data_IF_409931186125
#
_entry.id   IF_409931186125
#
_cell.length_a   1.000
_cell.length_b   1.000
_cell.length_c   1.000
_cell.angle_alpha   90.00
_cell.angle_beta   90.00
_cell.angle_gamma   90.00
#
_symmetry.space_group_name_H-M   'P 1'
#
loop_
_entity.id
_entity.type
_entity.pdbx_description
1 polymer ?
#
# COMPACT_ATOMS: atom_id res chain seq x y z
N UNK A 1 41.55 -16.93 -3.99
CA UNK A 1 42.79 -16.15 -3.43
C UNK A 1 42.47 -15.30 -2.26
N UNK A 2 42.83 -15.33 -1.33
CA UNK A 2 42.56 -14.61 0.18
C UNK A 2 42.62 -13.28 0.26
N UNK A 3 41.67 -12.33 0.73
CA UNK A 3 41.43 -11.08 0.69
C UNK A 3 42.63 -10.60 1.80
N UNK A 4 43.54 -9.71 1.68
CA UNK A 4 44.49 -9.10 2.77
C UNK A 4 43.60 -8.28 3.26
N UNK A 5 43.11 -8.91 4.26
CA UNK A 5 42.78 -7.52 5.22
C UNK A 5 43.54 -6.71 5.61
N UNK A 6 43.20 -5.31 5.67
CA UNK A 6 44.22 -4.05 5.90
C UNK A 6 43.22 -3.59 7.45
N UNK A 7 43.80 -4.83 8.70
CA UNK A 7 43.49 -3.69 9.67
C UNK A 7 45.11 -2.60 10.00
N UNK A 8 44.21 -1.61 10.21
CA UNK A 8 45.17 -0.54 10.22
C UNK A 8 44.42 0.71 11.11
N UNK A 9 44.64 1.52 11.96
CA UNK A 9 44.61 2.52 12.99
C UNK A 9 43.74 3.44 11.84
N UNK A 10 43.27 4.78 13.18
CA UNK A 10 42.66 5.78 12.37
C UNK A 10 43.04 6.47 11.34
N UNK A 11 42.25 6.00 9.99
CA UNK A 11 42.54 6.35 8.60
C UNK A 11 42.60 5.44 7.79
N UNK A 12 42.24 4.11 7.99
CA UNK A 12 42.27 3.29 6.85
C UNK A 12 41.11 3.07 5.89
N UNK A 13 41.64 3.11 4.94
CA UNK A 13 40.68 2.89 3.79
C UNK A 13 40.09 1.42 3.86
N UNK A 14 38.89 1.24 3.68
CA UNK A 14 38.14 -0.18 3.42
C UNK A 14 37.66 0.30 2.36
N UNK A 15 37.20 -0.92 1.52
CA UNK A 15 36.55 -0.86 0.24
C UNK A 15 35.82 -2.69 0.09
N UNK A 16 34.71 -2.08 -0.35
CA UNK A 16 33.77 -3.22 -0.47
C UNK A 16 33.48 -3.59 -2.27
N UNK A 17 32.74 -4.90 -2.07
CA UNK A 17 32.07 -5.13 -3.40
C UNK A 17 30.81 -5.17 -3.33
N UNK A 18 29.90 -4.25 -3.88
CA UNK A 18 28.50 -4.30 -4.16
C UNK A 18 28.06 -4.57 -5.43
N UNK A 19 27.10 -5.83 -5.35
CA UNK A 19 26.62 -6.55 -6.46
C UNK A 19 25.19 -6.65 -6.79
N UNK A 20 24.61 -6.60 -7.29
CA UNK A 20 22.87 -6.88 -8.12
C UNK A 20 23.10 -7.91 -8.92
N UNK A 21 22.26 -9.11 -9.16
CA UNK A 21 22.34 -9.65 -10.45
C UNK A 21 21.27 -10.05 -11.17
N UNK A 22 20.37 -9.56 -10.23
CA UNK A 22 19.08 -9.81 -11.05
C UNK A 22 17.94 -8.72 -10.74
N UNK A 23 18.56 -7.77 -10.15
CA UNK A 23 17.62 -6.52 -10.80
C UNK A 23 18.72 -5.70 -11.99
N UNK A 24 17.61 -5.09 -13.02
CA UNK A 24 17.91 -4.46 -13.76
C UNK A 24 18.07 -2.85 -13.42
N UNK A 25 19.01 -2.59 -12.92
CA UNK A 25 19.32 -0.90 -12.04
C UNK A 25 20.42 -0.46 -12.03
N UNK A 26 20.70 0.70 -12.18
CA UNK A 26 21.89 1.55 -12.28
C UNK A 26 22.57 1.39 -10.89
N UNK A 27 23.05 0.31 -10.19
CA UNK A 27 23.54 0.25 -9.09
C UNK A 27 24.47 1.40 -8.33
N UNK A 28 25.39 1.58 -9.43
CA UNK A 28 26.68 3.09 -9.19
C UNK A 28 25.83 4.22 -8.76
N UNK A 29 24.73 4.37 -9.87
CA UNK A 29 23.88 5.66 -9.67
C UNK A 29 22.99 5.64 -8.22
N UNK A 30 22.41 4.53 -7.99
CA UNK A 30 21.34 4.37 -6.79
C UNK A 30 22.10 4.64 -5.05
N UNK A 31 23.48 3.97 -5.28
CA UNK A 31 24.71 4.39 -4.76
C UNK A 31 25.53 5.57 -4.03
N UNK A 32 25.41 5.85 -5.19
CA UNK A 32 25.90 8.02 -5.55
C UNK A 32 25.05 8.08 -5.01
N UNK A 33 23.65 8.35 -5.24
CA UNK A 33 22.31 9.01 -4.46
C UNK A 33 22.56 9.06 -3.16
N UNK A 34 22.48 7.79 -2.26
CA UNK A 34 22.45 7.83 -0.94
C UNK A 34 23.68 8.25 -0.37
N UNK A 35 24.56 7.78 -0.73
CA UNK A 35 26.00 8.17 -0.29
C UNK A 35 25.97 9.53 -0.33
N UNK A 36 26.01 10.43 -1.12
CA UNK A 36 26.05 11.91 -1.13
C UNK A 36 24.93 12.70 0.05
N UNK A 37 23.70 12.11 0.13
CA UNK A 37 23.01 12.26 1.55
C UNK A 37 23.85 11.94 2.62
N UNK A 38 24.52 11.06 3.20
CA UNK A 38 25.23 10.87 3.98
C UNK A 38 26.20 12.14 4.24
N UNK A 39 26.87 12.60 3.38
CA UNK A 39 28.28 13.87 3.93
C UNK A 39 29.51 12.86 3.70
N UNK A 40 29.92 11.84 4.16
CA UNK A 40 30.66 11.21 4.20
C UNK A 40 31.64 10.68 2.60
N UNK A 41 33.27 11.19 2.59
CA UNK A 41 33.77 11.50 2.06
C UNK A 41 34.02 9.40 1.08
N UNK A 42 33.69 9.35 -0.20
CA UNK A 42 33.38 7.89 -0.46
C UNK A 42 34.14 8.23 -2.28
N UNK A 43 34.67 7.07 -2.71
CA UNK A 43 35.17 6.71 -4.16
C UNK A 43 34.13 5.39 -4.46
N UNK A 44 33.56 5.75 -5.49
CA UNK A 44 33.14 4.80 -6.64
C UNK A 44 33.79 4.31 -7.66
N UNK A 45 33.76 3.05 -7.95
CA UNK A 45 34.57 2.25 -9.32
C UNK A 45 33.64 1.22 -9.60
N UNK A 46 33.95 1.07 -11.33
CA UNK A 46 33.54 -0.23 -11.69
C UNK A 46 34.77 -1.03 -11.09
N UNK A 47 33.77 -2.69 -10.81
CA UNK A 47 34.40 -3.77 -10.45
C UNK A 47 33.93 -5.10 -11.21
N UNK A 48 34.64 -6.05 -11.00
CA UNK A 48 34.09 -7.11 -11.71
C UNK A 48 32.51 -7.51 -11.29
N UNK A 49 31.40 -7.10 -11.52
CA UNK A 49 30.25 -7.63 -11.59
C UNK A 49 29.33 -6.82 -10.43
N UNK A 50 29.97 -5.57 -10.26
CA UNK A 50 29.37 -4.30 -9.25
C UNK A 50 30.00 -2.91 -8.95
N UNK A 51 29.78 -2.67 -8.56
CA UNK A 51 30.37 -1.45 -7.79
C UNK A 51 31.11 -1.88 -6.92
N UNK A 52 32.58 -1.44 -6.48
CA UNK A 52 33.74 -0.82 -5.56
C UNK A 52 33.23 0.44 -4.88
N UNK A 53 33.10 0.29 -3.70
CA UNK A 53 33.21 1.23 -2.74
C UNK A 53 34.31 1.25 -1.85
N UNK A 54 35.10 2.50 -1.60
CA UNK A 54 35.79 2.99 -0.91
C UNK A 54 35.35 4.25 -0.01
N UNK A 55 35.80 3.54 1.26
CA UNK A 55 35.40 4.65 2.59
C UNK A 55 36.37 4.91 3.51
N UNK A 56 36.30 5.77 4.38
CA UNK A 56 37.38 6.23 5.97
C UNK A 56 36.93 5.67 6.70
N UNK A 57 37.38 4.79 7.22
CA UNK A 57 36.79 4.75 9.17
C UNK A 57 35.81 3.72 9.56
N UNK A 58 35.58 4.10 10.62
CA UNK A 58 34.37 3.65 11.05
C UNK A 58 33.05 4.21 10.24
N UNK A 59 32.84 5.56 10.55
CA UNK A 59 32.27 6.66 10.33
C UNK A 59 31.31 6.11 8.39
N UNK A 60 32.74 5.71 7.41
CA UNK A 60 32.13 5.41 6.31
C UNK A 60 31.68 4.25 6.25
N UNK A 61 31.83 3.13 7.02
CA UNK A 61 30.97 1.58 7.02
C UNK A 61 29.57 2.22 7.21
N UNK A 62 29.40 3.03 8.49
CA UNK A 62 28.54 3.33 8.47
C UNK A 62 27.39 4.06 8.15
N UNK A 63 27.80 4.61 6.68
CA UNK A 63 27.24 5.59 5.92
C UNK A 63 27.09 4.81 4.60
N UNK A 64 27.81 4.10 4.46
CA UNK A 64 27.73 2.77 3.42
C UNK A 64 26.46 2.18 3.90
N UNK A 65 26.59 1.52 5.08
CA UNK A 65 25.61 0.48 5.65
C UNK A 65 24.07 1.22 5.47
N UNK A 66 23.97 2.33 5.74
CA UNK A 66 22.99 3.33 5.80
C UNK A 66 22.76 3.43 4.69
N UNK A 67 23.83 3.93 3.44
CA UNK A 67 23.16 3.99 2.07
C UNK A 67 22.54 3.01 1.57
N UNK A 68 23.29 1.57 2.10
CA UNK A 68 22.38 0.27 1.40
C UNK A 68 21.13 -0.33 1.95
N UNK A 69 21.28 0.11 3.33
CA UNK A 69 20.42 0.19 3.77
C UNK A 69 18.24 0.97 2.95
N UNK A 70 19.06 1.96 2.41
CA UNK A 70 17.74 2.85 1.66
C UNK A 70 17.81 2.20 0.25
N UNK A 71 18.82 1.58 -0.19
CA UNK A 71 18.95 0.93 -1.70
C UNK A 71 18.01 -0.71 -1.58
N UNK A 72 18.28 -1.22 -0.77
CA UNK A 72 17.30 -2.34 -0.57
C UNK A 72 15.78 -2.08 -0.20
N UNK A 73 15.21 -0.85 1.27
CA UNK A 73 13.96 -1.40 1.60
C UNK A 73 13.38 -0.27 0.72
N UNK A 74 13.93 0.80 0.56
CA UNK A 74 13.22 1.58 -0.37
C UNK A 74 13.53 1.69 -2.25
N UNK A 75 14.86 1.70 -2.37
CA UNK A 75 14.64 1.12 -4.23
C UNK A 75 14.27 0.24 -4.56
N UNK A 76 14.46 -1.35 -4.31
CA UNK A 76 14.69 -2.65 -4.32
C UNK A 76 13.30 -2.77 -4.23
N UNK A 77 12.23 -2.37 -2.84
CA UNK A 77 11.37 -3.26 -2.48
C UNK A 77 10.09 -3.04 -3.56
N UNK A 78 10.24 -2.35 -4.67
CA UNK A 78 9.14 -2.17 -5.81
C UNK A 78 9.11 -3.26 -6.86
N UNK A 79 10.29 -3.60 -7.09
CA UNK A 79 10.91 -4.69 -7.29
C UNK A 79 10.59 -6.02 -6.63
N UNK A 80 10.69 -6.12 -5.70
CA UNK A 80 10.03 -7.57 -4.93
C UNK A 80 8.41 -7.61 -4.69
N UNK A 81 8.27 -6.23 -4.17
CA UNK A 81 6.86 -6.50 -4.71
C UNK A 81 6.18 -6.70 -5.96
N UNK A 82 6.55 -6.01 -7.26
CA UNK A 82 6.14 -6.24 -8.48
C UNK A 82 5.91 -7.81 -8.64
N UNK A 83 7.20 -8.63 -8.33
CA UNK A 83 7.33 -9.84 -8.81
C UNK A 83 6.54 -10.87 -7.57
N UNK A 84 6.37 -10.36 -6.19
CA UNK A 84 4.81 -11.04 -5.68
C UNK A 84 3.66 -10.71 -5.92
N UNK A 85 3.19 -9.42 -6.63
CA UNK A 85 1.93 -8.96 -7.06
C UNK A 85 2.03 -10.31 -8.46
N UNK A 86 2.98 -10.27 -9.36
CA UNK A 86 2.79 -10.88 -10.18
C UNK A 86 2.32 -12.34 -10.43
N UNK A 87 2.73 -13.01 -9.06
CA UNK A 87 1.80 -14.65 -9.00
C UNK A 87 0.37 -14.05 -8.60
N UNK A 88 -0.31 -13.22 -8.32
CA UNK A 88 -1.63 -13.16 -8.05
C UNK A 88 -2.08 -13.28 -9.38
N UNK A 89 -3.16 -14.12 -9.03
CA UNK A 89 -4.50 -14.52 -10.65
C UNK A 89 -5.30 -13.65 -10.68
N UNK A 90 -5.06 -12.30 -10.96
CA UNK A 90 -5.49 -11.50 -11.38
C UNK A 90 -5.07 -11.19 -13.22
N UNK A 91 -5.80 -9.83 -13.10
CA UNK A 91 -6.11 -9.49 -14.87
C UNK A 91 -4.97 -8.64 -14.73
N UNK A 92 -4.65 -7.43 -15.61
CA UNK A 92 -3.25 -6.79 -15.71
C UNK A 92 -3.83 -5.44 -15.10
N UNK A 93 -5.11 -5.00 -15.21
CA UNK A 93 -5.19 -3.87 -15.01
C UNK A 93 -5.51 -3.59 -12.74
N UNK A 94 -6.59 -4.97 -12.59
CA UNK A 94 -6.56 -5.42 -10.99
C UNK A 94 -5.07 -5.28 -10.51
N UNK A 95 -4.12 -6.31 -11.25
CA UNK A 95 -3.09 -6.30 -10.62
C UNK A 95 -2.23 -5.14 -10.40
N UNK A 96 -1.65 -4.51 -11.52
CA UNK A 96 -1.71 -3.15 -11.01
C UNK A 96 -2.21 -2.38 -10.26
N UNK A 97 -3.35 -2.09 -9.18
CA UNK A 97 -3.67 -1.40 -8.69
C UNK A 97 -3.28 -2.49 -7.55
N UNK A 98 -3.51 -3.46 -6.94
CA UNK A 98 -2.49 -4.31 -6.04
C UNK A 98 -1.24 -3.93 -5.71
N UNK A 99 -0.33 -3.72 -6.99
CA UNK A 99 1.13 -3.17 -7.10
C UNK A 99 1.33 -2.04 -6.38
N UNK A 100 0.33 -0.87 -6.64
CA UNK A 100 0.37 -0.15 -6.54
C UNK A 100 -0.01 0.29 -4.57
N UNK A 101 -0.88 0.00 -4.39
CA UNK A 101 -1.22 -0.35 -2.96
C UNK A 101 -0.46 -1.30 -1.94
N UNK A 102 0.00 -2.25 -2.67
CA UNK A 102 1.09 -2.84 -1.77
C UNK A 102 2.71 -2.49 -1.85
N UNK A 103 3.23 -1.45 -2.95
CA UNK A 103 4.75 -0.59 -2.59
C UNK A 103 3.77 0.20 -1.99
N UNK A 104 2.82 0.84 -1.85
CA UNK A 104 2.60 2.10 -0.82
C UNK A 104 2.72 1.62 0.60
N UNK A 105 2.02 0.70 0.55
CA UNK A 105 2.16 -0.10 2.57
C UNK A 105 3.48 -0.79 2.50
N UNK A 106 3.92 -1.34 1.81
CA UNK A 106 5.74 -1.72 2.09
C UNK A 106 6.45 -0.45 2.51
N UNK A 107 6.23 0.69 1.73
CA UNK A 107 6.87 1.45 1.82
C UNK A 107 6.79 2.64 3.63
N UNK A 108 5.94 2.48 4.57
CA UNK A 108 5.24 2.64 5.12
C UNK A 108 6.04 2.33 6.68
N UNK A 109 7.01 1.12 6.51
CA UNK A 109 7.49 0.59 7.58
C UNK A 109 8.85 1.00 7.46
N UNK A 110 9.44 1.56 8.14
CA UNK A 110 10.96 1.87 7.94
C UNK A 110 11.95 0.75 8.57
N UNK A 111 12.33 -0.18 8.47
CA UNK A 111 12.97 -0.94 9.20
C UNK A 111 14.53 -0.81 8.53
N UNK A 112 14.75 0.77 8.00
CA UNK A 112 16.24 1.43 7.66
C UNK A 112 17.05 1.10 8.66
N UNK A 113 16.57 1.33 10.09
CA UNK A 113 17.50 1.27 11.37
C UNK A 113 18.42 0.09 11.22
N UNK A 114 17.44 -1.35 11.92
CA UNK A 114 17.68 -2.61 11.58
C UNK A 114 18.35 -3.30 10.54
N UNK A 115 17.58 -2.90 9.35
CA UNK A 115 18.97 -3.15 8.44
C UNK A 115 19.89 -2.53 8.07
N UNK A 116 20.03 -0.98 8.05
CA UNK A 116 21.51 -0.73 8.27
C UNK A 116 22.55 -1.11 9.37
N UNK A 117 21.71 -1.65 10.73
CA UNK A 117 22.89 -2.29 11.81
C UNK A 117 23.35 -3.35 11.39
N UNK A 118 22.57 -4.37 10.70
CA UNK A 118 22.55 -5.92 10.28
C UNK A 118 23.78 -5.53 9.02
N UNK A 119 23.68 -4.70 8.06
CA UNK A 119 24.37 -4.08 6.74
C UNK A 119 25.76 -4.45 8.02
N UNK A 120 25.60 -2.91 8.84
CA UNK A 120 26.86 -2.88 9.33
C UNK A 120 28.09 -4.21 10.00
N UNK A 121 27.17 -5.47 10.75
CA UNK A 121 28.03 -6.16 11.02
C UNK A 121 28.07 -7.18 9.97
N UNK A 122 27.33 -7.28 8.71
CA UNK A 122 27.94 -7.92 7.57
C UNK A 122 29.19 -7.50 7.06
N UNK A 123 29.07 -6.46 6.61
CA UNK A 123 30.44 -5.49 6.07
C UNK A 123 31.47 -5.57 7.10
N UNK A 124 31.75 -5.80 7.90
CA UNK A 124 32.51 -5.71 8.68
C UNK A 124 33.24 -6.87 8.66
N UNK A 125 32.66 -8.25 8.26
CA UNK A 125 33.38 -9.29 8.32
C UNK A 125 33.50 -9.69 6.96
N UNK A 126 32.86 -9.04 5.82
CA UNK A 126 32.69 -9.39 4.66
C UNK A 126 33.07 -8.17 3.52
N UNK A 127 33.68 -8.32 2.99
CA UNK A 127 34.07 -7.32 1.44
C UNK A 127 33.40 -7.27 0.36
N UNK A 128 32.55 -8.40 0.24
CA UNK A 128 31.86 -8.60 -1.12
C UNK A 128 29.94 -8.80 -0.29
N UNK A 129 29.01 -7.77 -1.16
CA UNK A 129 27.96 -7.96 -0.63
C UNK A 129 27.11 -8.08 -1.96
N UNK A 130 26.11 -9.41 -2.54
CA UNK A 130 25.25 -9.84 -3.01
C UNK A 130 23.88 -9.27 -2.26
N UNK A 131 23.23 -8.14 -3.11
CA UNK A 131 22.25 -7.67 -2.60
C UNK A 131 20.98 -8.65 -2.31
N UNK A 132 21.01 -9.51 -3.47
CA UNK A 132 19.98 -10.50 -3.48
C UNK A 132 19.84 -11.25 -2.74
N UNK A 133 21.13 -11.62 -2.01
CA UNK A 133 21.49 -12.91 -1.28
C UNK A 133 21.09 -12.20 -0.15
N UNK A 134 21.78 -10.97 0.71
CA UNK A 134 21.85 -10.49 1.94
C UNK A 134 20.07 -10.30 2.41
N UNK A 135 19.21 -10.03 1.16
CA UNK A 135 17.93 -9.67 1.40
C UNK A 135 16.88 -10.87 1.39
N UNK A 136 17.77 -11.92 1.05
CA UNK A 136 17.12 -13.32 0.59
C UNK A 136 17.04 -13.81 2.05
N UNK A 137 18.42 -14.01 2.56
CA UNK A 137 18.78 -15.07 3.81
C UNK A 137 18.96 -14.11 4.85
N UNK A 138 18.86 -12.80 5.11
CA UNK A 138 19.11 -11.90 6.19
C UNK A 138 17.45 -11.13 6.62
N UNK A 139 17.06 -10.60 5.12
CA UNK A 139 15.97 -9.97 5.31
C UNK A 139 14.35 -10.94 5.83
N UNK A 140 14.61 -11.65 6.00
CA UNK A 140 13.54 -12.82 6.11
C UNK A 140 11.84 -12.12 6.54
N UNK A 141 12.06 -11.45 7.55
CA UNK A 141 11.02 -10.90 7.62
C UNK A 141 10.42 -9.40 7.18
N UNK A 142 11.26 -9.04 6.70
CA UNK A 142 10.89 -7.97 5.49
C UNK A 142 10.12 -8.08 4.23
N UNK A 143 10.34 -9.91 3.83
CA UNK A 143 10.46 -10.27 2.54
C UNK A 143 8.99 -10.34 3.29
N UNK A 144 8.53 -11.13 3.91
CA UNK A 144 7.33 -12.01 4.64
C UNK A 144 6.38 -10.37 5.11
N UNK A 145 6.87 -9.36 5.58
CA UNK A 145 6.37 -8.45 5.65
C UNK A 145 5.64 -7.60 3.93
N UNK A 146 6.93 -7.57 2.94
CA UNK A 146 6.20 -7.23 1.44
C UNK A 146 5.22 -8.07 1.19
N UNK A 147 5.48 -9.60 1.33
CA UNK A 147 4.47 -10.49 1.13
C UNK A 147 3.10 -10.26 2.01
N UNK A 148 2.72 -9.98 2.99
CA UNK A 148 1.56 -9.44 3.77
C UNK A 148 0.88 -8.46 3.05
N UNK A 149 1.87 -7.45 2.63
CA UNK A 149 1.32 -6.44 2.03
C UNK A 149 0.72 -6.52 0.62
N UNK A 150 1.06 -7.49 0.04
CA UNK A 150 0.48 -7.43 -1.21
C UNK A 150 -0.53 -8.64 -1.26
N UNK A 151 -1.07 -9.43 -0.14
CA UNK A 151 -1.76 -10.01 0.36
C UNK A 151 -2.93 -9.44 0.76
N UNK A 152 -2.55 -8.68 1.22
CA UNK A 152 -3.77 -7.23 2.30
C UNK A 152 -4.36 -6.58 0.88
N UNK A 153 -3.00 -5.79 -0.16
CA UNK A 153 -4.08 -5.49 -1.21
C UNK A 153 -4.22 -5.96 -2.24
N UNK A 154 -4.48 -7.46 -2.48
CA UNK A 154 -4.83 -8.62 -3.42
C UNK A 154 -6.84 -8.97 -2.91
N UNK A 155 -6.49 -8.75 -1.77
CA UNK A 155 -7.78 -8.98 -0.83
C UNK A 155 -9.05 -7.75 -1.13
N UNK A 156 -8.12 -6.59 -0.86
CA UNK A 156 -8.79 -5.47 -1.03
C UNK A 156 -9.26 -5.19 -2.11
N UNK A 157 -8.32 -5.61 -3.50
CA UNK A 157 -8.88 -5.07 -4.76
C UNK A 157 -9.95 -5.82 -5.29
N UNK A 158 -10.00 -7.41 -5.04
CA UNK A 158 -10.77 -8.44 -5.18
C UNK A 158 -12.01 -8.17 -4.06
N UNK A 159 -12.51 -7.66 -2.97
CA UNK A 159 -13.42 -7.35 -2.10
C UNK A 159 -13.99 -5.72 -3.01
N UNK A 160 -13.92 -4.83 -3.33
CA UNK A 160 -14.07 -3.82 -3.89
C UNK A 160 -14.61 -4.62 -5.36
N UNK A 161 -13.96 -5.26 -6.14
CA UNK A 161 -14.39 -5.89 -7.43
C UNK A 161 -16.13 -6.86 -7.20
N UNK A 162 -15.85 -7.17 -6.22
CA UNK A 162 -17.15 -8.14 -5.95
C UNK A 162 -18.41 -7.26 -5.68
N UNK A 163 -18.26 -6.42 -4.54
CA UNK A 163 -19.05 -5.50 -4.36
C UNK A 163 -19.37 -4.20 -5.72
N UNK A 164 -18.63 -3.83 -6.47
CA UNK A 164 -18.77 -2.96 -7.70
C UNK A 164 -19.99 -3.96 -8.25
N UNK A 165 -19.42 -5.12 -8.74
CA UNK A 165 -20.52 -6.43 -9.49
C UNK A 165 -21.77 -6.35 -8.99
N UNK A 166 -21.73 -6.68 -7.77
CA UNK A 166 -23.16 -6.35 -6.89
C UNK A 166 -24.08 -5.52 -6.47
N UNK A 167 -23.21 -4.33 -6.54
CA UNK A 167 -23.96 -2.91 -6.87
C UNK A 167 -24.21 -2.94 -8.22
N UNK A 168 -23.52 -3.13 -8.93
CA UNK A 168 -24.55 -2.72 -10.97
C UNK A 168 -24.86 -4.23 -10.91
N UNK A 169 -25.82 -5.07 -10.18
CA UNK A 169 -26.66 -6.38 -10.34
C UNK A 169 -28.09 -5.58 -9.50
N UNK A 170 -27.71 -5.06 -8.70
CA UNK A 170 -29.01 -4.60 -8.11
C UNK A 170 -29.23 -3.28 -8.56
N UNK A 171 -28.25 -2.19 -9.39
CA UNK A 171 -28.93 -1.13 -10.29
C UNK A 171 -29.75 -1.32 -10.72
N UNK A 172 -28.95 -2.26 -12.15
CA UNK A 172 -29.61 -2.78 -12.94
C UNK A 172 -31.23 -3.38 -12.75
N UNK A 173 -31.58 -4.72 -11.59
CA UNK A 173 -32.48 -4.71 -11.23
C UNK A 173 -33.50 -3.48 -10.60
N UNK A 174 -33.00 -2.36 -9.84
CA UNK A 174 -33.37 -1.21 -9.77
C UNK A 174 -34.16 -0.64 -10.75
N UNK A 175 -33.54 -0.45 -11.70
CA UNK A 175 -34.00 0.00 -13.62
C UNK A 175 -34.90 -0.74 -14.03
N UNK A 176 -35.02 -1.69 -14.11
CA UNK A 176 -36.37 -2.50 -14.67
C UNK A 176 -36.94 -2.42 -14.18
N UNK A 177 -37.57 -1.79 -12.82
CA UNK A 177 -38.92 -1.45 -12.22
C UNK A 177 -39.09 -0.34 -12.18
N UNK A 178 -40.42 -0.15 -12.50
CA UNK A 178 -40.91 1.53 -12.41
C UNK A 178 -41.02 1.97 -10.84
N UNK A 179 -40.61 3.07 -10.76
CA UNK A 179 -40.41 3.69 -9.50
C UNK A 179 -42.17 3.75 -8.57
N UNK A 180 -41.49 2.92 -7.25
CA UNK A 180 -43.26 2.62 -6.02
C UNK A 180 -43.62 3.88 -5.67
N UNK A 181 -42.48 4.47 -5.01
CA UNK A 181 -42.76 6.29 -4.44
C UNK A 181 -42.07 6.62 -5.61
N UNK A 182 -42.64 8.46 -5.38
CA UNK A 182 -41.48 9.38 -6.29
C UNK A 182 -40.44 9.90 -5.15
N UNK A 183 -40.64 9.96 -4.26
CA UNK A 183 -39.17 10.30 -3.26
C UNK A 183 -39.24 9.84 -2.12
N UNK A 184 -37.94 9.50 -1.53
CA UNK A 184 -37.41 8.89 0.10
C UNK A 184 -36.28 9.83 0.55
N UNK A 185 -36.73 10.50 1.73
CA UNK A 185 -35.58 10.85 3.02
C UNK A 185 -34.97 9.62 3.59
N UNK A 186 -33.76 9.49 3.82
CA UNK A 186 -32.74 8.84 4.28
C UNK A 186 -31.85 9.46 5.43
N UNK A 187 -32.25 9.52 6.50
CA UNK A 187 -31.21 10.09 7.40
C UNK A 187 -30.46 9.02 8.46
N UNK A 188 -29.40 9.06 8.01
CA UNK A 188 -27.81 7.81 9.07
C UNK A 188 -27.60 8.84 10.33
N UNK A 189 -27.73 7.68 11.11
CA UNK A 189 -27.43 8.61 12.06
C UNK A 189 -26.09 7.38 12.68
N UNK A 190 -25.38 8.46 13.82
CA UNK A 190 -24.11 7.79 14.14
C UNK A 190 -24.03 6.03 14.96
N UNK A 191 -25.46 5.85 15.58
CA UNK A 191 -25.57 5.12 16.56
C UNK A 191 -26.14 3.51 15.67
N UNK A 192 -25.93 3.63 14.16
CA UNK A 192 -26.72 2.59 13.58
C UNK A 192 -28.09 3.22 13.26
N UNK A 193 -28.64 3.73 13.70
CA UNK A 193 -30.44 4.00 13.60
C UNK A 193 -30.16 4.78 12.53
N UNK A 194 -30.77 4.50 11.49
CA UNK A 194 -31.52 4.77 10.27
C UNK A 194 -33.61 5.30 10.40
N UNK A 195 -33.24 7.11 10.21
CA UNK A 195 -34.31 7.26 9.91
C UNK A 195 -35.46 7.33 8.52
N UNK A 196 -36.32 6.54 8.00
CA UNK A 196 -36.77 6.54 6.78
C UNK A 196 -37.99 7.69 6.57
N UNK A 197 -38.42 8.55 6.05
CA UNK A 197 -39.38 8.90 5.55
C UNK A 197 -39.66 9.49 4.09
N UNK A 198 -41.26 9.24 3.77
CA UNK A 198 -41.37 9.63 2.33
C UNK A 198 -42.03 10.80 1.90
N UNK A 199 -41.93 11.87 2.92
CA UNK A 199 -42.23 13.36 2.52
C UNK A 199 -43.37 13.87 3.85
N UNK A 200 -44.46 12.77 3.89
CA UNK A 200 -45.67 13.08 4.23
C UNK A 200 -46.16 12.69 5.21
N UNK A 201 -46.12 10.96 5.25
CA UNK A 201 -46.94 10.04 6.01
C UNK A 201 -46.12 8.88 6.64
N UNK A 202 -45.13 8.43 5.95
CA UNK A 202 -44.24 7.51 6.22
C UNK A 202 -43.22 7.59 7.47
N UNK A 203 -42.96 7.50 8.46
CA UNK A 203 -41.86 7.35 9.12
C UNK A 203 -41.69 6.14 9.69
N UNK A 204 -40.65 5.94 9.44
CA UNK A 204 -39.43 4.64 9.71
C UNK A 204 -38.37 4.79 10.72
N UNK A 205 -38.20 4.23 11.72
CA UNK A 205 -37.02 3.90 12.28
C UNK A 205 -36.84 2.44 12.54
N UNK A 206 -35.38 2.47 12.18
CA UNK A 206 -34.94 1.15 12.10
C UNK A 206 -33.02 1.08 12.60
N UNK A 207 -32.85 0.10 13.06
CA UNK A 207 -31.52 -0.01 13.68
C UNK A 207 -30.80 -1.50 12.68
N UNK A 208 -29.27 -0.67 12.23
CA UNK A 208 -28.97 -1.51 11.06
C UNK A 208 -27.58 -0.95 11.42
N UNK A 209 -26.93 -1.70 11.58
CA UNK A 209 -25.37 -1.27 11.88
C UNK A 209 -24.42 -1.69 10.02
N UNK A 210 -25.01 -3.32 9.83
CA UNK A 210 -24.33 -3.67 8.70
C UNK A 210 -24.68 -2.72 7.71
N UNK A 211 -26.04 -1.90 7.46
CA UNK A 211 -26.37 -1.54 6.56
C UNK A 211 -27.28 -2.41 4.84
N UNK A 212 -27.17 -3.13 5.28
CA UNK A 212 -27.56 -4.46 4.38
C UNK A 212 -28.92 -4.37 4.21
N UNK A 213 -29.81 -4.47 5.61
CA UNK A 213 -31.26 -4.42 5.41
C UNK A 213 -31.88 -3.26 5.02
N UNK A 214 -31.60 -1.86 5.07
CA UNK A 214 -31.78 -0.60 4.30
C UNK A 214 -31.65 -0.89 3.33
N UNK A 215 -30.52 -1.11 2.66
CA UNK A 215 -30.13 -1.25 1.28
C UNK A 215 -31.49 -2.08 0.62
N UNK A 216 -31.50 -3.15 1.26
CA UNK A 216 -32.76 -4.51 0.66
C UNK A 216 -33.99 -3.52 0.67
N UNK A 217 -34.49 -2.99 1.97
CA UNK A 217 -35.57 -1.95 2.01
C UNK A 217 -35.89 -1.04 1.07
N UNK A 218 -34.84 -0.17 0.61
CA UNK A 218 -34.85 0.68 -0.16
C UNK A 218 -34.84 0.01 -1.77
N UNK A 219 -34.76 -1.01 -1.79
CA UNK A 219 -34.42 -1.61 -3.24
C UNK A 219 -35.95 -2.01 -3.39
N UNK A 220 -36.98 -2.75 -2.66
CA UNK A 220 -37.72 -2.99 -2.28
C UNK A 220 -38.92 -1.62 -2.24
N UNK A 221 -39.06 -0.76 -2.34
CA UNK A 221 -39.64 0.76 -2.44
C UNK A 221 -39.07 1.39 -3.61
N UNK A 222 -37.79 0.97 -4.07
CA UNK A 222 -37.81 1.46 -5.60
C UNK A 222 -38.05 2.90 -5.60
N UNK A 223 -37.56 4.25 -5.28
CA UNK A 223 -38.06 5.30 -4.93
C UNK A 223 -37.26 6.07 -6.15
N UNK A 224 -38.30 7.10 -7.02
CA UNK A 224 -37.86 7.80 -7.96
C UNK A 224 -36.48 8.41 -8.19
N UNK A 225 -36.75 9.02 -6.35
CA UNK A 225 -35.31 10.14 -5.85
C UNK A 225 -35.33 9.47 -4.40
N UNK A 226 -34.01 9.66 -3.88
CA UNK A 226 -33.70 9.09 -2.70
C UNK A 226 -32.41 10.55 -2.15
N UNK A 227 -32.84 10.73 -0.91
CA UNK A 227 -32.04 12.12 -0.47
C UNK A 227 -31.72 11.27 0.80
N UNK A 228 -30.58 11.42 0.68
CA UNK A 228 -29.68 10.43 2.26
C UNK A 228 -29.41 12.03 2.86
N UNK A 229 -29.10 11.91 3.58
CA UNK A 229 -28.73 13.11 5.24
C UNK A 229 -27.94 11.92 5.92
N UNK A 230 -26.50 12.08 5.73
CA UNK A 230 -25.52 11.93 6.54
C UNK A 230 -25.15 12.70 7.80
N UNK A 231 -25.54 11.98 8.87
CA UNK A 231 -25.80 13.07 9.40
C UNK A 231 -24.27 11.66 10.83
N UNK A 232 -24.10 10.95 10.53
CA UNK A 232 -23.08 9.51 11.10
C UNK A 232 -21.92 10.54 11.53
N UNK A 233 -21.52 11.55 11.01
CA UNK A 233 -20.20 11.88 11.18
C UNK A 233 -19.24 11.34 10.58
N UNK A 234 -19.29 11.00 9.43
CA UNK A 234 -18.36 9.74 8.71
C UNK A 234 -18.36 8.61 9.34
N UNK A 235 -19.49 7.76 9.90
CA UNK A 235 -18.84 6.19 10.83
C UNK A 235 -19.64 5.67 9.92
N UNK A 236 -20.57 6.39 8.87
CA UNK A 236 -21.05 5.32 7.82
C UNK A 236 -20.94 5.30 5.83
N UNK A 237 -19.66 5.94 5.97
CA UNK A 237 -19.37 6.07 4.84
C UNK A 237 -19.13 4.95 3.67
N UNK A 238 -19.28 3.69 4.19
CA UNK A 238 -19.50 2.52 3.32
C UNK A 238 -20.90 2.67 2.72
N UNK A 239 -21.56 2.77 3.77
CA UNK A 239 -23.33 2.37 3.48
C UNK A 239 -23.78 3.59 2.55
N UNK A 240 -22.89 4.94 2.68
CA UNK A 240 -23.22 5.54 1.92
C UNK A 240 -22.84 5.85 0.49
N UNK A 241 -21.22 4.93 0.38
CA UNK A 241 -20.54 4.85 -0.98
C UNK A 241 -21.99 3.95 -1.46
N UNK A 242 -22.16 2.69 -0.74
CA UNK A 242 -22.88 1.74 -1.52
C UNK A 242 -24.30 2.42 -2.24
N UNK A 243 -24.51 2.88 -1.25
CA UNK A 243 -26.16 4.01 -1.80
C UNK A 243 -25.86 4.73 -2.92
N UNK A 244 -25.12 5.64 -3.06
CA UNK A 244 -24.59 5.92 -4.14
C UNK A 244 -24.39 5.78 -5.30
N UNK A 245 -23.74 4.22 -5.78
CA UNK A 245 -23.36 3.52 -6.57
C UNK A 245 -24.67 2.64 -7.02
N UNK A 246 -25.39 2.09 -5.64
CA UNK A 246 -26.88 1.44 -6.36
C UNK A 246 -27.81 2.36 -6.62
N UNK A 247 -27.67 3.14 -6.30
CA UNK A 247 -28.69 4.22 -6.23
C UNK A 247 -28.55 5.09 -7.70
N UNK A 248 -27.79 5.08 -8.04
CA UNK A 248 -26.41 6.26 -8.96
C UNK A 248 -27.75 7.10 -10.24
N UNK A 249 -27.65 7.93 -10.27
CA UNK A 249 -29.00 8.90 -10.54
C UNK A 249 -30.04 8.61 -10.34
N UNK A 250 -30.09 8.65 -9.06
CA UNK A 250 -31.60 9.08 -7.74
C UNK A 250 -31.27 9.23 -6.64
N UNK A 251 -29.87 8.98 -6.42
CA UNK A 251 -29.50 9.77 -4.82
C UNK A 251 -29.48 11.31 -5.48
N UNK A 252 -29.53 11.91 -4.03
CA UNK A 252 -28.84 13.21 -4.15
C UNK A 252 -28.16 13.19 -2.05
N UNK A 253 -27.03 13.12 -2.24
CA UNK A 253 -26.41 13.26 -0.82
C UNK A 253 -26.64 14.83 -0.59
N UNK A 254 -26.82 14.39 1.11
CA UNK A 254 -26.41 15.41 1.99
C UNK A 254 -25.35 15.21 3.32
N UNK A 255 -23.99 16.25 3.13
CA UNK A 255 -23.54 16.35 4.30
C UNK A 255 -23.88 17.40 5.35
N UNK A 256 -23.50 17.44 6.16
CA UNK A 256 -23.89 18.23 7.12
C UNK A 256 -25.43 18.36 8.13
N UNK A 257 -25.67 19.39 8.60
CA UNK A 257 -26.62 20.02 9.90
C UNK A 257 -27.70 19.75 8.95
N UNK A 258 -29.44 19.19 9.42
CA UNK A 258 -30.39 19.15 9.15
C UNK A 258 -30.58 20.59 8.57
N UNK A 259 -31.51 21.45 7.69
CA UNK A 259 -31.78 22.36 7.63
C UNK A 259 -32.92 22.68 8.28
#
# INVERSE_FOLDING_TARGET
MKGKRFIGKEGSVSSWIIQTMEYDVDLERLLDARLRESGAPYALSAAMGGVGVCMEGRQGLHALAKALSGVLVQDLAPFEVAAMADETPLELEDRRQVLDRAVAAARKREDLHETAAQLTAYLQEEAKLCLEGFLRFRMRSTLLFWRLCVEDAFSGVLLEKEYGEAADVLRLLLNARPPRCPSLRLCLHGDGLCSLTDGEELRMEYVDESGEGIISLLIGMAPARLFVYDLSGGARTELVHALTEIFSGRVCLYTGEFP
#
